data_IF_179532684362
#
_entry.id   IF_179532684362
#
_cell.length_a   1.000
_cell.length_b   1.000
_cell.length_c   1.000
_cell.angle_alpha   90.00
_cell.angle_beta   90.00
_cell.angle_gamma   90.00
#
_symmetry.space_group_name_H-M   'P 1'
#
loop_
_entity.id
_entity.type
_entity.pdbx_description
1 polymer ?
#
# COMPACT_ATOMS: atom_id res chain seq x y z
N UNK A 1 10.06 -10.16 35.61
CA UNK A 1 9.08 -9.51 35.09
C UNK A 1 9.73 -9.13 34.40
N UNK A 2 10.25 -8.44 34.07
CA UNK A 2 10.11 -8.34 33.23
C UNK A 2 10.06 -8.19 31.72
N UNK A 3 10.08 -8.70 32.36
CA UNK A 3 10.09 -8.59 31.12
C UNK A 3 9.11 -8.01 30.63
N UNK A 4 8.97 -8.54 30.28
CA UNK A 4 7.88 -7.88 29.90
C UNK A 4 8.21 -6.65 29.90
N UNK A 5 9.19 -7.08 29.81
CA UNK A 5 8.84 -5.81 29.66
C UNK A 5 9.14 -4.90 28.64
N UNK A 6 9.50 -4.62 27.85
CA UNK A 6 9.58 -3.71 27.02
C UNK A 6 9.44 -2.63 27.73
N UNK A 7 10.09 -1.26 27.76
CA UNK A 7 10.22 -0.05 28.67
C UNK A 7 8.96 0.68 28.23
N UNK A 8 7.70 0.87 29.29
CA UNK A 8 6.28 1.47 28.88
C UNK A 8 6.60 2.48 27.86
N UNK A 9 7.35 3.67 28.13
CA UNK A 9 7.57 5.03 26.69
C UNK A 9 7.76 4.23 26.07
N UNK A 10 8.47 3.18 25.55
CA UNK A 10 8.73 2.44 24.11
C UNK A 10 7.38 1.74 23.76
N UNK A 11 6.88 1.24 24.44
CA UNK A 11 5.81 0.74 23.95
C UNK A 11 4.64 2.01 23.30
N UNK A 12 4.64 2.57 24.51
CA UNK A 12 3.40 3.41 24.32
C UNK A 12 3.80 4.43 22.78
N UNK A 13 5.33 4.83 22.63
CA UNK A 13 5.34 5.42 21.36
C UNK A 13 4.93 4.34 20.22
N UNK A 14 5.67 3.05 19.85
CA UNK A 14 5.37 1.94 18.79
C UNK A 14 3.55 1.83 19.21
N UNK A 15 3.10 2.22 19.88
CA UNK A 15 1.53 1.72 20.09
C UNK A 15 0.80 2.84 19.31
N UNK A 16 0.96 4.35 19.39
CA UNK A 16 0.57 5.44 18.73
C UNK A 16 0.90 5.17 17.20
N UNK A 17 2.10 5.22 17.22
CA UNK A 17 2.77 4.57 15.15
C UNK A 17 2.04 3.68 14.71
N UNK A 18 1.78 2.34 15.66
CA UNK A 18 1.12 1.40 14.97
C UNK A 18 0.01 1.45 14.72
N UNK A 19 -0.78 2.05 15.74
CA UNK A 19 -2.30 2.50 15.61
C UNK A 19 -2.77 3.59 14.28
N UNK A 20 -1.72 4.72 14.09
CA UNK A 20 -1.57 5.59 12.88
C UNK A 20 -1.60 4.83 11.71
N UNK A 21 -0.20 3.89 11.65
CA UNK A 21 -0.48 2.80 10.07
C UNK A 21 -1.30 2.17 10.09
N UNK A 22 -2.08 1.08 11.49
CA UNK A 22 -3.32 0.49 10.62
C UNK A 22 -4.77 1.19 10.45
N UNK A 23 -4.48 2.60 10.94
CA UNK A 23 -5.90 3.41 10.37
C UNK A 23 -5.49 4.09 8.71
N UNK A 24 -4.17 4.13 8.89
CA UNK A 24 -3.77 4.47 7.14
C UNK A 24 -4.23 3.58 6.26
N UNK A 25 -3.98 2.00 6.96
CA UNK A 25 -4.14 0.90 6.06
C UNK A 25 -6.10 0.36 5.94
N UNK A 26 -6.30 0.21 6.79
CA UNK A 26 -8.04 0.71 6.94
C UNK A 26 -8.20 2.03 5.91
N UNK A 27 -8.20 2.86 6.05
CA UNK A 27 -8.34 4.12 4.95
C UNK A 27 -8.28 3.49 3.61
N UNK A 28 -7.31 2.98 3.31
CA UNK A 28 -6.75 2.70 1.72
C UNK A 28 -7.53 1.16 1.38
N UNK A 29 -7.74 0.03 2.69
CA UNK A 29 -8.68 -0.74 2.28
C UNK A 29 -9.38 -0.55 2.22
N UNK A 30 -10.55 0.13 2.53
CA UNK A 30 -11.83 1.46 2.61
C UNK A 30 -12.44 1.54 0.69
N UNK A 31 -10.64 2.41 0.93
CA UNK A 31 -11.55 3.18 -0.86
C UNK A 31 -11.06 2.22 -2.12
N UNK A 32 -10.17 1.20 -1.70
CA UNK A 32 -9.89 0.41 -3.08
C UNK A 32 -11.33 -0.41 -2.82
N UNK A 33 -11.62 -0.80 -1.53
CA UNK A 33 -13.45 -1.76 -1.95
C UNK A 33 -14.25 -1.24 -2.23
N UNK A 34 -14.19 0.12 -1.82
CA UNK A 34 -15.16 1.36 -2.52
C UNK A 34 -15.48 1.67 -3.90
N UNK A 35 -14.70 1.09 -4.92
CA UNK A 35 -13.74 1.48 -5.86
C UNK A 35 -13.15 3.04 -6.44
N UNK A 36 -12.79 3.84 -5.33
CA UNK A 36 -12.13 5.05 -5.15
C UNK A 36 -10.74 4.59 -6.03
N UNK A 37 -10.12 4.03 -6.31
CA UNK A 37 -8.71 3.52 -6.70
C UNK A 37 -8.75 2.27 -7.71
N UNK A 38 -8.30 2.27 -8.59
CA UNK A 38 -8.12 0.91 -9.60
C UNK A 38 -6.81 0.56 -9.50
N UNK A 39 -6.89 -0.75 -9.75
CA UNK A 39 -5.82 -1.42 -9.31
C UNK A 39 -5.45 -2.70 -10.52
N UNK A 40 -4.54 -2.49 -11.93
CA UNK A 40 -4.71 -3.33 -13.00
C UNK A 40 -3.31 -3.59 -13.38
N UNK A 41 -3.00 -4.78 -13.37
CA UNK A 41 -1.57 -5.82 -13.97
C UNK A 41 -1.31 -5.15 -15.12
N UNK A 42 -2.23 -4.88 -16.34
CA UNK A 42 -1.75 -3.96 -17.24
C UNK A 42 -1.27 -2.33 -17.40
N UNK A 43 -0.84 -2.06 -18.57
CA UNK A 43 -0.31 -0.95 -18.58
C UNK A 43 -1.72 0.43 -18.81
N UNK A 44 -2.33 -0.47 -19.42
CA UNK A 44 -4.07 0.49 -19.54
C UNK A 44 -4.54 0.15 -18.62
N UNK A 45 -5.93 1.35 -18.86
CA UNK A 45 -7.14 0.99 -18.32
C UNK A 45 -7.86 0.74 -19.36
N UNK A 46 -8.96 0.18 -20.16
CA UNK A 46 -9.73 0.34 -20.95
C UNK A 46 -10.90 1.34 -21.40
N UNK A 47 -10.91 2.63 -22.11
CA UNK A 47 -11.57 3.55 -22.06
C UNK A 47 -11.35 5.02 -21.00
N UNK A 48 -10.17 4.07 -20.32
CA UNK A 48 -9.72 5.17 -19.56
C UNK A 48 -7.97 6.33 -20.35
N UNK A 49 -8.22 7.01 -19.59
CA UNK A 49 -7.02 7.85 -20.39
C UNK A 49 -6.06 8.26 -19.26
N UNK A 50 -4.87 8.24 -19.55
CA UNK A 50 -3.88 8.63 -18.48
C UNK A 50 -4.02 10.24 -18.62
N UNK A 51 -4.21 10.88 -17.55
CA UNK A 51 -3.65 12.64 -17.51
C UNK A 51 -2.85 13.15 -16.66
N UNK A 52 -2.19 12.09 -15.95
CA UNK A 52 -0.84 12.45 -15.18
C UNK A 52 -0.39 11.31 -14.98
N UNK A 53 1.32 10.65 -14.80
CA UNK A 53 1.94 9.94 -13.91
C UNK A 53 2.94 10.16 -12.76
N UNK A 54 2.40 10.04 -11.91
CA UNK A 54 2.86 10.43 -10.20
C UNK A 54 4.40 9.49 -10.39
N UNK A 55 4.25 8.20 -11.22
CA UNK A 55 5.74 7.73 -10.61
C UNK A 55 5.35 6.21 -10.49
N UNK A 56 6.73 5.57 -9.72
CA UNK A 56 6.75 4.14 -8.88
C UNK A 56 6.30 4.11 -8.02
N UNK A 57 5.45 3.34 -7.40
CA UNK A 57 5.25 3.52 -6.00
C UNK A 57 5.33 2.01 -5.47
N UNK A 58 5.97 1.28 -4.23
CA UNK A 58 6.57 0.46 -3.93
C UNK A 58 6.12 0.30 -2.49
N UNK A 59 5.34 -1.30 -1.92
CA UNK A 59 5.36 -0.92 -0.89
C UNK A 59 5.52 -2.78 -0.02
N UNK A 60 6.97 -2.81 0.70
CA UNK A 60 6.88 -4.12 1.11
C UNK A 60 6.67 -4.55 2.63
N UNK A 61 6.50 -5.87 3.05
CA UNK A 61 6.05 -5.97 4.31
C UNK A 61 6.26 -7.68 4.47
N UNK A 62 6.18 -8.37 5.44
CA UNK A 62 6.28 -9.79 5.90
C UNK A 62 4.78 -9.78 5.82
N UNK A 63 4.13 -9.03 5.80
CA UNK A 63 2.15 -9.18 5.64
C UNK A 63 1.98 -8.64 4.15
N UNK A 64 1.28 -9.99 3.60
CA UNK A 64 0.84 -9.72 2.32
C UNK A 64 -0.33 -8.07 2.40
N UNK A 65 -1.35 -8.21 3.04
CA UNK A 65 -2.08 -7.53 3.31
C UNK A 65 -1.84 -5.78 3.17
N UNK A 66 -0.31 -5.69 4.38
CA UNK A 66 0.22 -4.85 4.36
C UNK A 66 0.92 -4.18 3.82
N UNK A 67 1.33 -4.94 2.76
CA UNK A 67 2.24 -4.70 1.84
C UNK A 67 1.53 -4.15 0.50
N UNK A 68 0.01 -4.55 -0.03
CA UNK A 68 -0.56 -4.46 -0.90
C UNK A 68 -1.29 -2.70 -0.56
N UNK A 69 -2.23 -2.98 0.63
CA UNK A 69 -2.64 -2.06 1.46
C UNK A 69 -1.34 -0.97 1.63
N UNK A 70 -0.51 -1.02 1.68
CA UNK A 70 0.60 0.34 1.71
C UNK A 70 0.88 0.67 0.58
N UNK A 71 0.68 -0.19 -0.50
CA UNK A 71 1.01 0.57 -2.03
C UNK A 71 -0.20 1.51 -2.26
N UNK A 72 -1.22 1.06 -1.83
CA UNK A 72 -2.33 1.75 -1.90
C UNK A 72 -2.68 3.23 -1.27
N UNK A 73 -2.28 2.98 -0.11
CA UNK A 73 -1.90 3.98 0.90
C UNK A 73 -0.98 5.41 0.40
N UNK A 74 0.39 4.52 -0.58
CA UNK A 74 1.06 5.42 -1.07
C UNK A 74 0.37 6.54 -2.30
N UNK A 75 -0.39 5.58 -2.97
CA UNK A 75 -1.00 6.07 -4.49
C UNK A 75 -2.25 7.13 -3.90
N UNK A 76 -3.12 7.24 -2.76
CA UNK A 76 -3.84 8.38 -2.20
C UNK A 76 -3.42 9.30 -1.84
N UNK A 77 -2.15 9.22 -1.38
CA UNK A 77 -1.29 10.11 -0.44
C UNK A 77 -0.93 10.68 -1.95
N UNK A 78 -0.52 10.52 -2.74
CA UNK A 78 -0.26 11.13 -4.08
C UNK A 78 -1.38 12.05 -4.93
N UNK A 79 -2.60 11.72 -4.51
CA UNK A 79 -3.93 11.82 -4.99
C UNK A 79 -3.88 11.39 -7.01
N UNK A 80 -3.25 9.71 -6.39
CA UNK A 80 -3.83 8.73 -7.64
C UNK A 80 -4.80 8.07 -7.95
N UNK A 81 -5.42 8.08 -8.85
CA UNK A 81 -6.76 7.54 -9.65
C UNK A 81 -6.81 6.17 -9.60
N UNK A 82 -5.48 5.64 -10.15
CA UNK A 82 -5.24 4.36 -10.27
C UNK A 82 -3.35 3.94 -10.17
N UNK A 83 -3.37 2.54 -10.19
CA UNK A 83 -2.13 2.05 -10.10
C UNK A 83 -1.65 1.08 -10.96
N UNK A 84 -1.27 1.27 -12.35
CA UNK A 84 -1.39 0.58 -13.70
C UNK A 84 0.22 -0.49 -13.43
N UNK A 85 0.33 -1.29 -14.16
CA UNK A 85 1.57 -2.27 -14.20
C UNK A 85 1.57 -2.86 -12.66
N UNK A 86 0.57 -3.39 -11.85
CA UNK A 86 0.65 -3.89 -11.27
C UNK A 86 1.66 -5.31 -10.91
N UNK A 87 2.58 -5.68 -9.71
CA UNK A 87 3.22 -6.72 -9.62
C UNK A 87 3.53 -6.95 -8.04
N UNK A 88 3.75 -7.95 -8.18
CA UNK A 88 4.14 -8.77 -6.65
C UNK A 88 5.23 -9.87 -6.80
N UNK A 89 6.05 -9.54 -5.61
CA UNK A 89 7.19 -10.74 -5.65
C UNK A 89 7.34 -10.89 -4.56
N UNK A 90 7.24 -12.36 -4.22
CA UNK A 90 7.55 -13.05 -3.21
C UNK A 90 9.06 -13.30 -2.95
N UNK A 91 9.59 -13.04 -1.70
CA UNK A 91 11.01 -13.53 -1.28
C UNK A 91 11.08 -14.17 -0.46
N UNK A 92 11.54 -14.90 0.10
CA UNK A 92 12.10 -15.63 1.33
C UNK A 92 13.10 -15.36 2.14
N UNK A 93 12.58 -14.82 3.62
CA UNK A 93 14.01 -14.32 4.65
C UNK A 93 14.66 -15.53 4.87
N UNK A 94 16.54 -15.93 4.69
CA UNK A 94 17.33 -16.83 5.46
C UNK A 94 16.56 -17.80 6.27
N UNK A 95 15.51 -17.11 6.88
CA UNK A 95 14.70 -17.69 8.46
C UNK A 95 13.31 -18.14 7.45
N UNK A 96 13.20 -18.47 6.60
CA UNK A 96 12.16 -19.17 5.99
C UNK A 96 10.80 -17.96 5.57
N UNK A 97 10.48 -16.76 6.66
CA UNK A 97 9.28 -15.99 6.38
C UNK A 97 9.48 -15.63 4.85
N UNK A 98 8.20 -15.13 4.64
CA UNK A 98 7.55 -14.53 3.54
C UNK A 98 8.08 -13.32 3.62
N UNK A 99 8.42 -12.54 2.65
CA UNK A 99 8.56 -11.19 1.90
C UNK A 99 8.28 -10.63 1.31
N UNK A 100 7.02 -9.58 0.86
CA UNK A 100 6.33 -9.38 -0.02
C UNK A 100 6.97 -8.31 -0.18
N UNK A 101 6.41 -7.55 -1.74
CA UNK A 101 7.27 -6.67 -2.15
C UNK A 101 5.69 -6.52 -3.50
N UNK A 102 5.50 -5.30 -3.21
CA UNK A 102 4.35 -4.85 -4.13
C UNK A 102 4.53 -3.86 -4.41
N UNK A 103 4.59 -3.61 -6.38
CA UNK A 103 4.54 -2.36 -6.54
C UNK A 103 3.77 -2.07 -7.97
N UNK A 104 3.54 -1.00 -8.81
CA UNK A 104 3.32 -0.30 -9.84
C UNK A 104 3.10 1.09 -10.08
N UNK A 105 2.53 1.51 -10.79
CA UNK A 105 3.12 2.88 -11.80
C UNK A 105 1.94 3.93 -11.42
N UNK A 106 1.51 4.70 -9.76
CA UNK A 106 0.70 5.69 -9.81
C UNK A 106 0.12 6.81 -10.93
N UNK A 107 -1.36 6.69 -11.23
CA UNK A 107 -1.14 8.00 -12.61
C UNK A 107 -2.41 8.26 -11.99
N UNK A 108 -2.82 9.35 -12.78
CA UNK A 108 -4.29 10.06 -12.30
C UNK A 108 -5.01 9.96 -13.74
N UNK A 109 -6.11 9.61 -13.85
CA UNK A 109 -6.73 9.31 -15.43
C UNK A 109 -8.07 10.48 -15.14
N UNK A 110 -7.99 10.87 -16.56
CA UNK A 110 -8.94 12.05 -17.22
C UNK A 110 -10.09 11.60 -16.58
N UNK A 111 -10.94 12.37 -16.09
CA UNK A 111 -12.50 12.52 -15.69
C UNK A 111 -13.35 12.10 -17.07
N UNK A 112 -13.81 11.09 -16.89
CA UNK A 112 -14.93 10.39 -17.90
C UNK A 112 -16.69 11.63 -17.80
N UNK A 113 -16.81 12.32 -18.98
CA UNK A 113 -17.67 12.67 -19.34
C UNK A 113 -19.00 12.44 -19.53
#
# INVERSE_FOLDING_TARGET
MALMFGSPSKKGRGSLEDAKKEQRLDMARNLYLGGKIKIVTTEEIPNREVMGTFGLVVCRSYNCDNAFYGLIAQAIDANADAILAYRELVSFHPEGDRYYSCFGTAVRLKKVK
#
